data_IF_083175347127
#
_entry.id   IF_083175347127
#
_cell.length_a   1.000
_cell.length_b   1.000
_cell.length_c   1.000
_cell.angle_alpha   90.00
_cell.angle_beta   90.00
_cell.angle_gamma   90.00
#
_symmetry.space_group_name_H-M   'P 1'
#
loop_
_entity.id
_entity.type
_entity.pdbx_description
1 polymer ?
#
# COMPACT_ATOMS: atom_id res chain seq x y z
N UNK A 1 0.78 -1.28 0.50
CA UNK A 1 0.20 -0.72 -0.78
C UNK A 1 1.31 -0.44 -2.07
N UNK A 2 0.64 -0.57 -3.19
CA UNK A 2 1.41 0.53 -3.69
C UNK A 2 1.34 1.90 -4.00
N UNK A 3 2.58 2.39 -5.38
CA UNK A 3 2.39 4.20 -5.72
C UNK A 3 0.88 4.19 -5.68
N UNK A 4 0.93 5.53 -4.39
CA UNK A 4 -0.86 6.26 -4.78
C UNK A 4 -1.49 6.91 -5.75
N UNK A 5 -0.91 7.04 -6.84
CA UNK A 5 -1.53 7.04 -8.41
C UNK A 5 -1.65 5.99 -8.82
N UNK A 6 -1.74 4.50 -8.63
CA UNK A 6 -2.34 3.34 -8.67
C UNK A 6 -3.88 2.77 -8.06
N UNK A 7 -4.27 4.56 -7.13
CA UNK A 7 -5.61 4.27 -6.50
C UNK A 7 -6.48 4.93 -7.55
N UNK A 8 -6.51 6.27 -8.34
CA UNK A 8 -7.17 6.98 -8.93
C UNK A 8 -8.21 5.83 -9.61
N UNK A 9 -8.21 5.07 -9.98
CA UNK A 9 -8.89 4.48 -10.86
C UNK A 9 -10.36 3.89 -9.97
N UNK A 10 -9.51 3.58 -9.02
CA UNK A 10 -10.98 2.99 -7.40
C UNK A 10 -11.61 4.35 -6.97
N UNK A 11 -10.67 5.47 -6.63
CA UNK A 11 -11.48 6.58 -6.68
C UNK A 11 -12.91 6.90 -7.36
N UNK A 12 -11.90 7.18 -8.86
CA UNK A 12 -13.27 7.38 -10.05
C UNK A 12 -14.58 6.45 -9.96
N UNK A 13 -14.25 5.45 -9.94
CA UNK A 13 -15.56 4.25 -9.78
C UNK A 13 -15.98 4.47 -8.79
N UNK A 14 -15.66 4.82 -7.09
CA UNK A 14 -16.30 5.23 -6.27
C UNK A 14 -17.18 6.24 -6.33
N UNK A 15 -16.70 7.46 -6.45
CA UNK A 15 -17.26 9.09 -7.08
C UNK A 15 -18.81 8.70 -8.26
N UNK A 16 -18.19 7.88 -9.04
CA UNK A 16 -19.20 7.34 -10.22
C UNK A 16 -20.80 6.42 -9.25
N UNK A 17 -20.22 5.60 -8.62
CA UNK A 17 -21.07 4.95 -7.87
C UNK A 17 -22.26 5.77 -6.87
N UNK A 18 -21.49 6.46 -6.32
CA UNK A 18 -21.65 7.65 -5.36
C UNK A 18 -23.44 8.43 -5.57
N UNK A 19 -22.51 8.68 -7.34
CA UNK A 19 -23.35 9.78 -8.37
C UNK A 19 -24.15 8.86 -8.28
N UNK A 20 -24.16 7.72 -9.21
CA UNK A 20 -25.59 6.83 -9.37
C UNK A 20 -26.12 6.48 -8.26
N UNK A 21 -25.98 6.23 -7.14
CA UNK A 21 -27.10 5.96 -6.36
C UNK A 21 -27.73 6.99 -5.08
N UNK A 22 -27.23 8.17 -5.42
CA UNK A 22 -27.85 9.12 -4.85
C UNK A 22 -27.10 9.11 -3.55
N UNK A 23 -25.49 8.90 -3.42
CA UNK A 23 -25.18 8.99 -2.28
C UNK A 23 -23.81 9.94 -1.95
N UNK A 24 -23.70 10.38 -0.69
CA UNK A 24 -23.10 11.39 -0.28
C UNK A 24 -21.54 10.39 -0.57
N UNK A 25 -20.19 11.51 -1.43
CA UNK A 25 -18.84 11.08 -1.20
C UNK A 25 -18.71 11.08 0.10
N UNK A 26 -17.83 10.22 0.70
CA UNK A 26 -16.95 9.94 2.03
C UNK A 26 -15.69 10.45 1.86
N UNK A 27 -14.45 11.24 3.13
CA UNK A 27 -13.12 11.06 3.24
C UNK A 27 -13.22 9.82 2.96
N UNK A 28 -12.06 9.26 1.98
CA UNK A 28 -10.97 8.49 1.83
C UNK A 28 -9.90 8.33 2.43
N UNK A 29 -9.13 7.41 3.38
CA UNK A 29 -8.06 7.19 3.55
C UNK A 29 -7.64 6.33 2.95
N UNK A 30 -5.91 6.22 2.72
CA UNK A 30 -5.48 5.51 2.12
C UNK A 30 -4.45 4.61 3.29
N UNK A 31 -4.34 3.36 3.14
CA UNK A 31 -3.92 2.37 4.41
C UNK A 31 -2.26 2.15 3.58
N UNK A 32 -1.14 2.45 3.93
CA UNK A 32 0.13 2.72 3.72
C UNK A 32 0.96 2.06 4.75
N UNK A 33 1.59 1.10 4.52
CA UNK A 33 3.18 0.44 5.07
C UNK A 33 4.11 1.30 4.93
N UNK A 34 4.62 2.04 6.43
CA UNK A 34 5.91 2.80 6.52
C UNK A 34 6.32 2.81 7.95
N UNK A 35 7.74 3.03 7.95
CA UNK A 35 8.29 3.04 9.18
C UNK A 35 8.99 4.69 9.09
N UNK A 36 9.61 5.00 10.73
CA UNK A 36 10.16 6.39 10.45
C UNK A 36 11.15 6.28 11.55
N UNK A 37 12.31 6.29 10.99
CA UNK A 37 13.27 6.78 12.63
C UNK A 37 14.35 7.75 12.04
N UNK A 38 15.03 8.42 12.97
CA UNK A 38 15.87 9.56 12.85
C UNK A 38 16.95 9.67 11.89
N UNK A 39 16.76 8.76 11.30
CA UNK A 39 18.49 8.84 10.07
C UNK A 39 17.22 7.59 9.00
N UNK A 40 17.84 7.99 7.44
CA UNK A 40 16.88 7.34 6.56
C UNK A 40 17.63 6.38 6.21
N UNK A 41 18.79 5.69 6.33
CA UNK A 41 19.09 4.64 5.99
C UNK A 41 19.03 3.49 7.10
N UNK A 42 18.61 4.01 8.48
CA UNK A 42 18.42 3.25 9.39
C UNK A 42 17.01 2.90 9.06
N UNK A 43 15.68 4.01 8.88
CA UNK A 43 14.65 4.11 8.45
C UNK A 43 14.02 2.88 7.51
N UNK A 44 15.01 2.99 6.33
CA UNK A 44 15.08 1.84 5.07
C UNK A 44 15.52 0.59 5.12
N UNK A 45 16.83 0.49 6.53
CA UNK A 45 16.94 -1.15 5.91
C UNK A 45 16.38 -1.87 7.48
N UNK A 46 15.47 -0.95 8.55
CA UNK A 46 14.82 -1.45 9.33
C UNK A 46 13.55 -1.69 8.57
N UNK A 47 12.80 -0.83 7.64
CA UNK A 47 11.74 -1.41 7.08
C UNK A 47 11.84 -2.26 6.35
N UNK A 48 12.60 -2.37 5.74
CA UNK A 48 12.57 -3.61 4.57
C UNK A 48 12.60 -4.74 4.81
N UNK A 49 13.62 -4.93 6.42
CA UNK A 49 13.99 -6.33 6.84
C UNK A 49 12.27 -6.26 7.59
N UNK A 50 11.80 -5.58 8.35
CA UNK A 50 9.97 -5.99 8.71
C UNK A 50 9.38 -6.63 8.21
N UNK A 51 8.75 -5.19 6.83
CA UNK A 51 8.04 -5.64 5.55
C UNK A 51 8.44 -6.40 4.96
N UNK A 52 9.77 -6.93 4.51
CA UNK A 52 9.74 -8.06 3.66
C UNK A 52 9.30 -9.17 4.37
N UNK A 53 10.04 -9.34 5.51
CA UNK A 53 9.31 -10.98 6.57
C UNK A 53 7.97 -10.95 6.80
N UNK A 54 7.38 -9.91 7.03
CA UNK A 54 5.65 -9.96 6.61
C UNK A 54 4.97 -9.61 5.21
N UNK A 55 5.30 -9.66 4.53
CA UNK A 55 4.98 -9.73 2.90
C UNK A 55 5.16 -11.50 2.68
N UNK A 56 6.06 -11.71 2.89
CA UNK A 56 6.97 -12.99 2.70
C UNK A 56 6.06 -14.34 2.97
N UNK A 57 5.71 -13.89 4.28
CA UNK A 57 4.82 -14.89 5.91
C UNK A 57 3.66 -14.86 5.11
N UNK A 58 2.94 -13.54 4.29
CA UNK A 58 1.29 -13.29 4.30
C UNK A 58 1.68 -14.43 2.93
N UNK A 59 2.58 -13.90 1.65
CA UNK A 59 2.87 -14.62 0.50
C UNK A 59 2.03 -15.81 0.30
N UNK A 60 2.58 -16.95 1.17
CA UNK A 60 2.15 -18.34 1.21
C UNK A 60 1.45 -18.50 1.34
N UNK A 61 0.05 -17.80 2.13
CA UNK A 61 -1.25 -18.48 2.34
C UNK A 61 -2.20 -17.67 0.99
N UNK A 62 -0.80 -16.13 0.10
CA UNK A 62 -1.84 -15.38 -0.88
C UNK A 62 -1.64 -16.19 -2.36
N UNK A 63 -0.78 -16.74 -2.28
CA UNK A 63 -0.02 -16.89 -4.01
C UNK A 63 0.85 -15.92 -4.40
N UNK A 64 1.56 -14.89 -3.41
CA UNK A 64 2.61 -14.07 -3.68
C UNK A 64 3.85 -14.73 -4.12
N UNK A 65 4.79 -14.16 -4.85
CA UNK A 65 6.12 -14.30 -4.82
C UNK A 65 6.85 -13.75 -3.86
N UNK A 66 8.00 -14.29 -3.14
CA UNK A 66 8.48 -13.51 -2.16
C UNK A 66 8.98 -11.77 -1.98
N UNK A 67 8.77 -11.11 -1.74
CA UNK A 67 9.07 -9.47 -1.94
C UNK A 67 10.53 -9.36 -2.25
N UNK A 68 10.89 -8.63 -3.44
CA UNK A 68 12.10 -8.44 -3.78
C UNK A 68 12.54 -6.87 -3.69
N UNK A 69 13.58 -6.69 -3.27
CA UNK A 69 13.87 -4.98 -2.92
C UNK A 69 13.61 -4.23 -4.10
N UNK A 70 13.35 -4.11 -5.38
CA UNK A 70 12.88 -2.95 -6.65
C UNK A 70 11.49 -2.97 -5.80
N UNK A 71 10.27 -4.17 -5.56
CA UNK A 71 9.25 -3.87 -5.31
C UNK A 71 8.72 -2.47 -3.31
N UNK A 72 10.02 -2.79 -2.93
CA UNK A 72 10.29 -2.31 -1.81
C UNK A 72 10.39 -0.86 -2.03
N UNK A 73 11.59 -0.76 -2.67
CA UNK A 73 12.56 0.89 -3.52
C UNK A 73 11.32 1.16 -4.23
N UNK A 74 10.70 1.03 -4.71
CA UNK A 74 9.26 1.83 -6.15
C UNK A 74 9.80 1.54 -7.23
#
# INVERSE_FOLDING_TARGET
>A
GGQADRFVPYLNLYKKAAEKYNMPVQPVAVHSHGFIADDEDEAVEVAWKNIKANFDRIGLTRGWAPMSRGQFDG
#
